data_IF_975009709139
#
_entry.id   IF_975009709139
#
_cell.length_a   1.000
_cell.length_b   1.000
_cell.length_c   1.000
_cell.angle_alpha   90.00
_cell.angle_beta   90.00
_cell.angle_gamma   90.00
#
_symmetry.space_group_name_H-M   'P 1'
#
loop_
_entity.id
_entity.type
_entity.pdbx_description
1 polymer ?
#
# COMPACT_ATOMS: atom_id res chain seq x y z
N UNK A 1 -17.37 57.29 26.31
CA UNK A 1 -18.51 56.57 27.35
C UNK A 1 -18.36 54.67 26.62
N UNK A 2 -17.62 54.20 26.85
CA UNK A 2 -17.06 52.59 26.40
C UNK A 2 -17.86 51.71 27.67
N UNK A 3 -18.47 50.94 26.46
CA UNK A 3 -19.11 49.41 26.78
C UNK A 3 -18.10 48.81 26.97
N UNK A 4 -18.66 47.71 28.32
CA UNK A 4 -18.09 47.09 29.40
C UNK A 4 -17.72 45.27 28.30
N UNK A 5 -16.44 45.38 28.14
CA UNK A 5 -16.36 43.71 27.41
C UNK A 5 -16.35 43.04 29.28
N UNK A 6 -16.86 42.19 28.88
CA UNK A 6 -16.89 40.91 30.28
C UNK A 6 -15.56 39.75 29.91
N UNK A 7 -15.29 39.91 30.84
CA UNK A 7 -14.03 38.80 31.35
C UNK A 7 -14.23 37.89 31.26
N UNK A 8 -13.56 36.70 30.81
CA UNK A 8 -13.97 35.19 31.28
C UNK A 8 -12.69 34.93 31.81
N UNK A 9 -13.20 34.05 33.06
CA UNK A 9 -11.78 33.59 33.39
C UNK A 9 -10.61 32.47 33.09
N UNK A 10 -9.56 32.54 33.06
CA UNK A 10 -8.15 32.08 33.13
C UNK A 10 -8.47 30.64 33.95
N UNK A 11 -8.54 29.73 33.48
CA UNK A 11 -8.50 28.44 34.07
C UNK A 11 -6.78 28.08 34.25
N UNK A 12 -6.78 28.27 35.60
CA UNK A 12 -5.45 27.46 36.17
C UNK A 12 -4.91 25.70 35.65
N UNK A 13 -4.19 25.53 35.80
CA UNK A 13 -3.60 24.00 35.68
C UNK A 13 -3.24 23.92 36.53
N UNK A 14 -3.33 22.80 37.46
CA UNK A 14 -2.44 22.56 38.91
C UNK A 14 -1.11 22.01 38.93
N UNK A 15 -0.35 22.38 39.47
CA UNK A 15 1.00 21.81 39.75
C UNK A 15 0.70 20.68 40.52
N UNK A 16 0.89 19.44 40.32
CA UNK A 16 0.80 18.40 41.35
C UNK A 16 2.38 18.79 41.96
N UNK A 17 2.30 18.35 43.54
CA UNK A 17 3.27 17.86 44.11
C UNK A 17 3.23 16.48 44.53
N UNK A 18 4.85 15.86 44.49
CA UNK A 18 5.20 14.01 44.89
C UNK A 18 4.40 13.94 45.98
N UNK A 19 3.56 12.62 45.71
CA UNK A 19 3.08 11.89 46.72
C UNK A 19 3.99 10.20 46.56
N UNK A 20 3.69 10.01 47.76
CA UNK A 20 4.54 8.80 47.85
C UNK A 20 4.59 7.43 47.12
N UNK A 21 5.28 6.25 47.32
CA UNK A 21 5.95 5.57 46.25
C UNK A 21 5.06 4.37 46.57
N UNK A 22 3.64 4.19 46.19
CA UNK A 22 3.04 3.14 45.91
C UNK A 22 2.78 2.51 44.69
N UNK A 23 3.08 1.29 44.26
CA UNK A 23 2.92 0.42 42.94
C UNK A 23 3.07 1.20 41.57
N UNK A 24 4.50 1.12 41.29
CA UNK A 24 4.66 1.48 39.44
C UNK A 24 3.60 0.25 38.67
N UNK A 25 2.76 0.79 38.59
CA UNK A 25 1.95 0.38 37.41
C UNK A 25 2.89 0.78 36.23
N UNK A 26 2.94 -0.02 35.43
CA UNK A 26 4.36 0.11 34.41
C UNK A 26 2.71 0.48 33.42
N UNK A 27 3.49 2.36 33.10
CA UNK A 27 2.68 2.96 31.93
C UNK A 27 3.39 1.75 30.67
N UNK A 28 1.96 1.05 30.47
CA UNK A 28 2.41 0.84 28.72
C UNK A 28 3.07 1.87 27.89
N UNK A 29 4.30 2.13 27.68
CA UNK A 29 4.59 2.66 26.96
C UNK A 29 3.91 3.28 25.30
N UNK A 30 2.82 4.08 25.17
CA UNK A 30 1.89 3.94 23.99
C UNK A 30 2.70 3.40 22.79
N UNK A 31 1.44 2.37 21.98
CA UNK A 31 2.02 1.55 20.83
C UNK A 31 2.08 2.85 19.50
N UNK A 32 3.10 2.41 18.90
CA UNK A 32 2.78 3.41 17.10
C UNK A 32 1.75 2.85 16.46
N UNK A 33 1.21 3.23 15.46
CA UNK A 33 -0.13 2.44 14.42
C UNK A 33 0.58 3.67 13.29
N UNK A 34 0.25 2.71 12.48
CA UNK A 34 0.33 3.32 10.76
C UNK A 34 -0.37 4.14 10.45
N UNK A 35 -0.62 4.97 9.99
CA UNK A 35 -1.80 5.69 9.09
C UNK A 35 -1.89 6.05 7.77
N UNK A 36 -2.69 4.59 7.23
CA UNK A 36 -2.78 4.94 5.81
C UNK A 36 -3.49 6.45 5.17
N UNK A 37 -3.16 7.02 4.26
CA UNK A 37 -4.06 8.62 3.63
C UNK A 37 -5.58 7.54 3.71
N UNK A 38 -6.14 8.94 3.56
CA UNK A 38 -7.48 8.41 3.34
C UNK A 38 -8.30 8.24 1.81
N UNK A 39 -9.05 7.29 1.63
CA UNK A 39 -9.22 7.35 -0.26
C UNK A 39 -10.68 7.33 -0.50
N UNK A 40 -10.80 8.44 -1.40
CA UNK A 40 -12.35 8.08 -2.03
C UNK A 40 -12.41 6.97 -2.33
N UNK A 41 -13.93 6.76 -2.21
CA UNK A 41 -14.69 5.51 -2.14
C UNK A 41 -14.85 5.44 -4.08
N UNK A 42 -13.88 4.21 -4.62
CA UNK A 42 -14.41 3.92 -5.91
C UNK A 42 -16.16 4.02 -6.18
N UNK A 43 -16.32 5.17 -7.08
CA UNK A 43 -17.66 4.81 -7.20
C UNK A 43 -17.44 4.18 -8.92
N UNK A 44 -18.75 3.45 -9.03
CA UNK A 44 -18.94 2.43 -9.81
C UNK A 44 -20.12 2.61 -10.66
N UNK A 45 -20.61 2.75 -12.07
CA UNK A 45 -21.80 2.50 -12.64
C UNK A 45 -22.81 1.69 -12.40
N UNK A 46 -23.98 2.07 -12.32
CA UNK A 46 -25.30 1.29 -11.88
C UNK A 46 -25.08 -0.26 -12.47
N UNK A 47 -24.60 -0.04 -13.57
CA UNK A 47 -24.40 -1.57 -14.11
C UNK A 47 -23.43 -2.87 -14.05
N UNK A 48 -22.41 -2.32 -12.85
CA UNK A 48 -21.45 -2.83 -12.30
C UNK A 48 -21.68 -4.32 -10.90
N UNK A 49 -21.48 -5.17 -11.36
CA UNK A 49 -22.34 -6.45 -10.44
C UNK A 49 -21.60 -5.94 -9.08
N UNK A 50 -22.39 -6.54 -7.98
CA UNK A 50 -21.17 -6.56 -6.80
C UNK A 50 -20.08 -7.44 -7.04
N UNK A 51 -19.94 -8.85 -7.56
CA UNK A 51 -18.78 -9.66 -7.73
C UNK A 51 -17.81 -8.95 -8.68
N UNK A 52 -18.24 -7.97 -9.71
CA UNK A 52 -17.51 -7.54 -11.20
C UNK A 52 -16.99 -6.00 -9.77
N UNK A 53 -17.08 -5.29 -8.76
CA UNK A 53 -16.92 -4.57 -7.76
C UNK A 53 -15.55 -5.29 -7.18
N UNK A 54 -16.44 -6.38 -6.45
CA UNK A 54 -15.08 -6.54 -5.41
C UNK A 54 -14.23 -7.23 -5.94
N UNK A 55 -14.06 -7.90 -7.13
CA UNK A 55 -12.59 -8.39 -8.17
C UNK A 55 -11.83 -6.69 -8.60
N UNK A 56 -12.46 -6.00 -8.82
CA UNK A 56 -11.57 -4.76 -9.09
C UNK A 56 -11.09 -4.28 -8.06
N UNK A 57 -12.33 -3.93 -6.77
CA UNK A 57 -11.55 -3.29 -5.62
C UNK A 57 -10.34 -4.18 -4.93
N UNK A 58 -10.20 -5.56 -5.16
CA UNK A 58 -9.75 -6.60 -4.05
C UNK A 58 -8.16 -6.38 -5.73
N UNK A 59 -8.21 -6.32 -6.74
CA UNK A 59 -7.20 -6.68 -7.67
C UNK A 59 -6.37 -5.33 -8.06
N UNK A 60 -7.33 -4.26 -8.31
CA UNK A 60 -7.05 -2.74 -8.90
C UNK A 60 -6.23 -2.09 -8.35
N UNK A 61 -5.33 -2.53 -7.39
CA UNK A 61 -4.31 -1.60 -6.86
C UNK A 61 -3.28 -2.41 -6.25
N UNK A 62 -3.14 -4.15 -6.98
CA UNK A 62 -1.82 -4.74 -7.01
C UNK A 62 -1.41 -4.58 -7.93
N UNK A 63 0.30 -4.72 -7.99
CA UNK A 63 0.98 -4.96 -9.52
C UNK A 63 0.71 -6.40 -10.61
N UNK A 64 1.35 -5.86 -11.70
CA UNK A 64 1.69 -7.26 -12.74
C UNK A 64 2.73 -7.93 -12.07
N UNK A 65 2.68 -9.15 -11.72
CA UNK A 65 3.64 -10.07 -11.46
C UNK A 65 4.78 -9.99 -12.61
N UNK A 66 6.19 -10.01 -11.96
CA UNK A 66 7.51 -9.70 -12.74
C UNK A 66 7.49 -8.18 -12.76
N UNK A 67 7.11 -7.52 -12.44
CA UNK A 67 7.20 -5.97 -12.23
C UNK A 67 9.00 -6.10 -10.77
N UNK A 68 9.80 -5.13 -11.82
CA UNK A 68 10.65 -4.60 -10.28
C UNK A 68 10.21 -3.82 -10.10
N UNK A 69 9.57 -2.89 -8.73
CA UNK A 69 9.52 -2.33 -7.72
C UNK A 69 11.25 -1.27 -7.37
N UNK A 70 11.01 -0.08 -7.95
CA UNK A 70 12.35 0.44 -7.62
C UNK A 70 12.33 1.72 -6.30
N UNK A 71 13.30 1.18 -5.38
CA UNK A 71 12.76 2.51 -4.02
C UNK A 71 14.46 2.85 -4.12
N UNK A 72 14.25 4.27 -3.58
CA UNK A 72 15.10 5.33 -3.17
C UNK A 72 14.74 5.58 -1.79
N UNK A 73 16.15 6.34 -0.82
CA UNK A 73 16.08 6.63 0.31
C UNK A 73 16.16 8.20 -0.13
N UNK A 74 15.33 9.25 0.80
CA UNK A 74 16.07 10.79 0.21
C UNK A 74 17.59 10.84 0.99
N UNK A 75 17.81 11.72 0.31
CA UNK A 75 19.83 11.66 0.98
C UNK A 75 19.84 12.62 0.67
N UNK A 76 19.34 14.11 0.23
CA UNK A 76 19.45 15.19 0.45
C UNK A 76 19.41 15.91 1.63
N UNK A 77 19.96 17.17 2.01
CA UNK A 77 19.42 17.86 3.14
C UNK A 77 18.34 18.92 2.56
N UNK A 78 18.29 19.25 1.49
CA UNK A 78 17.13 19.82 0.56
C UNK A 78 15.53 18.80 0.69
N UNK A 79 16.01 17.40 0.82
CA UNK A 79 14.51 16.49 1.61
C UNK A 79 14.03 16.75 3.04
N UNK A 80 13.01 17.50 2.72
CA UNK A 80 12.38 17.74 4.06
C UNK A 80 10.88 18.80 3.78
N UNK A 81 10.59 19.11 4.80
CA UNK A 81 9.10 20.07 4.85
C UNK A 81 9.13 20.54 5.85
N UNK A 82 8.57 21.79 5.64
CA UNK A 82 8.25 22.85 6.93
C UNK A 82 7.22 22.80 7.37
N UNK A 83 6.46 22.30 8.98
CA UNK A 83 5.87 21.79 9.26
C UNK A 83 5.41 23.18 10.25
N UNK A 84 3.94 23.56 10.28
CA UNK A 84 3.53 24.54 10.82
C UNK A 84 3.41 24.16 12.71
N UNK A 85 3.91 23.99 13.71
CA UNK A 85 3.46 24.12 15.08
C UNK A 85 2.22 24.99 15.41
N UNK A 86 1.60 24.41 16.87
CA UNK A 86 0.47 24.90 17.29
C UNK A 86 0.49 25.91 17.84
N UNK A 87 1.88 26.54 18.00
CA UNK A 87 2.38 27.93 18.28
C UNK A 87 2.50 29.03 17.54
N UNK A 88 2.41 28.12 15.87
CA UNK A 88 2.33 29.60 15.11
C UNK A 88 3.47 29.13 14.24
N UNK A 89 4.84 28.56 15.26
CA UNK A 89 6.44 28.73 14.45
C UNK A 89 6.61 27.17 13.32
N UNK A 90 7.41 28.36 12.49
CA UNK A 90 7.92 26.17 11.61
C UNK A 90 8.81 26.04 11.90
N UNK A 91 8.91 24.84 11.76
CA UNK A 91 10.01 23.85 11.91
C UNK A 91 10.34 23.22 10.91
N UNK A 92 12.05 23.13 10.33
CA UNK A 92 11.85 22.36 9.30
C UNK A 92 12.38 20.83 9.61
N UNK A 93 11.75 19.60 8.67
CA UNK A 93 11.43 18.26 9.18
C UNK A 93 12.58 17.41 8.05
N UNK A 94 13.48 17.24 8.19
CA UNK A 94 14.56 16.32 7.14
C UNK A 94 13.59 15.27 7.19
N UNK A 95 13.52 14.28 6.06
CA UNK A 95 13.16 13.27 5.46
C UNK A 95 14.12 12.44 5.47
N UNK A 96 15.42 12.51 5.22
CA UNK A 96 16.27 11.72 5.33
C UNK A 96 16.68 11.04 6.59
N UNK A 97 16.85 9.13 6.46
CA UNK A 97 17.14 8.73 7.26
C UNK A 97 18.53 8.33 7.61
N UNK A 98 18.90 7.81 8.37
CA UNK A 98 20.52 7.25 8.59
C UNK A 98 20.67 5.93 8.49
N UNK A 99 21.94 5.43 7.84
CA UNK A 99 22.08 3.85 7.49
C UNK A 99 21.41 3.14 8.08
N UNK A 100 21.79 2.94 9.42
CA UNK A 100 20.86 1.99 10.57
C UNK A 100 19.23 1.55 10.31
N UNK A 101 18.44 2.64 9.81
CA UNK A 101 17.62 2.75 9.92
C UNK A 101 16.85 2.22 8.33
N UNK A 102 17.90 2.74 7.23
CA UNK A 102 18.09 2.28 6.09
C UNK A 102 17.79 0.88 5.95
N UNK A 103 19.45 0.72 6.54
CA UNK A 103 19.20 -1.06 6.59
C UNK A 103 17.72 -2.02 7.37
N UNK A 104 17.12 -1.19 7.88
CA UNK A 104 16.04 -2.12 8.85
C UNK A 104 15.19 -2.39 7.14
N UNK A 105 14.92 -1.09 6.68
CA UNK A 105 14.09 -1.10 5.89
C UNK A 105 14.82 -2.22 4.51
N UNK A 106 15.55 -2.26 4.14
CA UNK A 106 16.20 -3.17 3.02
C UNK A 106 15.91 -4.45 4.10
N UNK A 107 16.36 -5.03 5.17
CA UNK A 107 15.89 -6.14 5.29
C UNK A 107 14.09 -6.51 5.27
N UNK A 108 13.13 -5.37 5.03
CA UNK A 108 11.81 -5.05 5.27
C UNK A 108 11.92 -5.97 3.79
N UNK A 109 12.48 -5.27 2.97
CA UNK A 109 12.98 -6.02 1.58
C UNK A 109 12.67 -7.14 1.28
N UNK A 110 14.09 -7.98 1.75
CA UNK A 110 14.72 -9.02 1.75
C UNK A 110 13.46 -10.25 2.52
N UNK A 111 12.53 -9.57 3.25
CA UNK A 111 11.72 -10.97 3.96
C UNK A 111 10.63 -10.61 2.96
N UNK A 112 10.31 -10.22 2.27
CA UNK A 112 9.35 -9.98 0.88
C UNK A 112 9.54 -10.62 -0.07
N UNK A 113 11.20 -10.39 -0.04
CA UNK A 113 11.93 -11.19 -1.56
C UNK A 113 11.69 -12.86 -0.97
N UNK A 114 12.10 -13.04 -0.15
CA UNK A 114 12.40 -14.34 0.69
C UNK A 114 11.46 -15.12 0.43
N UNK A 115 10.08 -14.69 0.05
CA UNK A 115 8.85 -15.49 0.45
C UNK A 115 8.76 -16.10 -1.13
N UNK A 116 9.68 -15.80 -2.54
CA UNK A 116 9.70 -15.98 -3.36
C UNK A 116 8.34 -15.78 -4.27
N UNK A 117 7.99 -14.00 -4.31
CA UNK A 117 7.09 -13.68 -5.35
C UNK A 117 7.46 -13.48 -6.78
N UNK A 118 6.44 -13.41 -7.29
CA UNK A 118 6.51 -12.48 -9.07
C UNK A 118 7.04 -10.64 -8.91
N UNK A 119 7.70 -10.57 -7.41
CA UNK A 119 7.56 -9.33 -7.64
C UNK A 119 9.00 -9.07 -7.16
N UNK A 120 10.06 -7.93 -7.42
CA UNK A 120 11.47 -7.85 -7.10
C UNK A 120 11.58 -6.47 -6.66
N UNK A 121 12.56 -6.20 -5.92
CA UNK A 121 12.82 -4.87 -5.46
C UNK A 121 14.26 -4.66 -6.06
N UNK A 122 14.42 -3.10 -6.43
CA UNK A 122 15.70 -2.93 -6.59
C UNK A 122 16.15 -1.48 -5.65
N UNK A 123 17.10 -0.94 -5.14
CA UNK A 123 17.44 0.13 -4.65
C UNK A 123 18.08 0.94 -5.62
N UNK A 124 17.52 1.56 -6.02
CA UNK A 124 18.08 3.00 -6.79
C UNK A 124 18.63 4.23 -6.02
N UNK A 125 19.52 5.06 -6.80
CA UNK A 125 20.34 6.12 -6.45
C UNK A 125 20.06 7.07 -7.14
N UNK A 126 18.54 7.05 -7.93
CA UNK A 126 17.80 8.50 -8.11
C UNK A 126 16.27 8.38 -8.02
N UNK A 127 15.94 9.50 -7.54
CA UNK A 127 14.14 9.39 -7.25
C UNK A 127 13.96 9.08 -8.60
N UNK A 128 14.32 10.06 -9.06
CA UNK A 128 13.46 9.69 -11.05
C UNK A 128 13.35 8.07 -11.54
N UNK A 129 14.11 7.70 -10.80
CA UNK A 129 13.97 6.08 -11.37
C UNK A 129 13.25 5.11 -10.34
N UNK A 130 12.83 5.48 -8.86
CA UNK A 130 12.28 5.04 -8.12
C UNK A 130 10.87 5.58 -8.17
N UNK A 131 9.97 4.25 -8.11
CA UNK A 131 8.03 4.46 -7.93
C UNK A 131 8.58 4.59 -6.31
N UNK A 132 9.04 3.70 -5.67
CA UNK A 132 8.89 3.79 -4.21
C UNK A 132 9.86 4.97 -3.61
N UNK A 133 9.26 5.90 -2.71
CA UNK A 133 10.82 6.78 -2.61
C UNK A 133 9.88 7.21 -0.77
N UNK A 134 11.50 7.00 -0.18
CA UNK A 134 11.02 6.63 1.17
C UNK A 134 12.13 7.79 2.39
N UNK A 135 11.00 8.35 3.14
CA UNK A 135 11.71 9.32 3.91
C UNK A 135 11.19 8.60 5.90
N UNK A 136 12.03 9.10 6.62
CA UNK A 136 12.34 9.26 7.96
C UNK A 136 11.80 10.37 8.57
N UNK A 137 10.43 11.01 8.49
CA UNK A 137 10.05 12.62 9.24
C UNK A 137 9.74 12.06 10.42
N UNK A 138 10.68 12.24 11.37
CA UNK A 138 10.01 12.08 12.78
C UNK A 138 8.86 12.70 13.19
N UNK A 139 7.83 11.93 13.94
CA UNK A 139 6.34 12.50 14.20
C UNK A 139 5.36 12.06 13.44
N UNK A 140 5.62 12.12 11.96
CA UNK A 140 5.10 12.04 10.64
C UNK A 140 4.47 10.13 10.74
N UNK A 141 4.36 9.61 11.35
CA UNK A 141 3.77 8.12 11.48
C UNK A 141 4.67 7.56 10.77
N UNK A 142 4.26 6.01 11.01
CA UNK A 142 4.79 5.12 9.65
C UNK A 142 3.21 5.45 9.19
N UNK A 143 4.05 5.10 7.35
CA UNK A 143 2.69 5.15 6.25
C UNK A 143 3.36 4.60 4.85
N UNK A 144 2.74 4.06 4.14
CA UNK A 144 2.96 3.90 2.35
C UNK A 144 1.70 3.81 1.57
N UNK A 145 1.37 4.46 0.97
CA UNK A 145 0.40 4.77 -0.11
C UNK A 145 -0.03 3.15 -0.72
N UNK A 146 -1.18 2.73 -1.04
CA UNK A 146 -1.33 1.20 -1.30
C UNK A 146 -1.24 1.14 -2.69
N UNK A 147 -0.29 0.09 -3.11
CA UNK A 147 0.13 -0.74 -4.12
C UNK A 147 0.11 0.35 -5.29
N UNK A 148 -0.50 0.43 -6.41
CA UNK A 148 -0.27 1.03 -7.44
C UNK A 148 -0.66 2.68 -7.56
N UNK A 149 -1.26 2.90 -6.38
CA UNK A 149 -1.06 4.79 -6.05
C UNK A 149 -0.24 5.12 -5.71
N UNK A 150 1.17 4.18 -5.27
CA UNK A 150 2.19 4.88 -5.35
C UNK A 150 2.79 5.97 -6.66
N UNK A 151 2.43 5.67 -7.75
CA UNK A 151 2.66 5.94 -9.50
C UNK A 151 1.79 7.70 -9.73
N UNK A 152 0.62 7.82 -8.56
CA UNK A 152 -0.06 9.27 -8.89
C UNK A 152 1.32 9.97 -7.86
N UNK A 153 1.84 9.70 -7.51
CA UNK A 153 3.06 10.49 -6.77
C UNK A 153 4.40 11.16 -7.57
N UNK A 154 4.65 12.36 -7.65
CA UNK A 154 6.05 13.04 -8.22
C UNK A 154 6.85 12.19 -7.47
N UNK A 155 8.07 12.42 -7.96
CA UNK A 155 9.66 12.17 -7.68
C UNK A 155 10.12 13.09 -6.38
N UNK A 156 9.40 14.36 -6.45
CA UNK A 156 10.23 14.70 -4.70
C UNK A 156 8.87 14.81 -4.17
N UNK A 157 7.55 13.90 -3.55
CA UNK A 157 7.09 13.17 -2.97
C UNK A 157 7.27 11.91 -2.30
N UNK A 158 7.67 11.88 -0.84
CA UNK A 158 7.77 10.50 -0.18
C UNK A 158 5.97 9.31 -0.72
N UNK A 159 6.51 8.44 -0.93
CA UNK A 159 5.37 7.47 -0.61
C UNK A 159 5.17 6.34 0.39
N UNK A 160 6.31 6.07 0.87
CA UNK A 160 6.30 6.13 2.23
C UNK A 160 7.48 6.42 3.23
N UNK A 161 6.95 6.68 4.43
CA UNK A 161 7.41 7.19 5.58
C UNK A 161 7.32 6.26 6.79
N UNK A 162 8.92 6.33 7.70
CA UNK A 162 8.68 6.20 9.00
C UNK A 162 8.95 7.44 9.69
N UNK A 163 7.89 7.35 10.77
CA UNK A 163 8.51 8.25 11.66
C UNK A 163 8.86 8.17 12.86
N UNK A 164 9.35 7.09 13.57
CA UNK A 164 9.97 6.66 14.45
C UNK A 164 10.93 5.62 14.27
N UNK A 165 12.04 5.94 15.53
CA UNK A 165 13.21 4.52 15.34
C UNK A 165 13.05 3.50 15.03
N UNK A 166 13.18 2.95 13.39
CA UNK A 166 13.64 1.64 13.59
C UNK A 166 14.56 0.78 13.75
N UNK A 167 15.69 1.38 14.53
CA UNK A 167 16.55 0.66 14.92
C UNK A 167 15.87 0.03 16.47
N UNK A 168 15.06 -0.11 16.94
CA UNK A 168 14.38 -1.03 18.42
C UNK A 168 13.88 -2.12 17.98
N UNK A 169 14.07 -2.55 18.82
CA UNK A 169 13.54 -4.17 18.99
C UNK A 169 11.88 -4.39 18.08
N UNK A 170 11.89 -5.32 17.25
CA UNK A 170 10.91 -5.76 16.57
C UNK A 170 10.19 -4.59 15.43
N UNK A 171 11.11 -3.59 15.05
CA UNK A 171 10.53 -2.48 14.01
C UNK A 171 11.07 -2.88 13.06
N UNK A 172 11.40 -4.11 12.54
CA UNK A 172 11.73 -4.76 11.25
C UNK A 172 9.66 -5.02 10.90
N UNK A 173 9.26 -5.21 11.51
CA UNK A 173 7.49 -5.98 11.24
C UNK A 173 6.99 -4.58 10.74
N UNK A 174 8.02 -3.59 11.19
CA UNK A 174 7.25 -1.78 11.06
C UNK A 174 7.46 -1.77 9.08
N UNK A 175 8.86 -2.14 8.86
CA UNK A 175 9.33 -2.06 7.53
C UNK A 175 8.58 -3.19 6.94
N UNK A 176 8.14 -4.17 7.24
CA UNK A 176 7.51 -5.39 6.59
C UNK A 176 6.16 -5.00 6.03
N UNK A 177 5.56 -4.53 7.26
CA UNK A 177 3.88 -3.73 7.37
C UNK A 177 3.80 -2.97 5.97
N UNK A 178 4.51 -1.97 6.22
CA UNK A 178 4.96 -0.12 5.09
C UNK A 178 4.82 -0.82 3.48
N UNK A 179 6.03 -1.54 3.55
CA UNK A 179 5.94 -3.00 2.24
C UNK A 179 5.30 -3.22 1.82
N UNK A 180 4.13 -4.39 2.69
CA UNK A 180 2.96 -4.76 2.43
C UNK A 180 2.21 -3.88 1.78
N UNK A 181 1.80 -3.21 2.60
CA UNK A 181 1.22 -1.81 1.42
C UNK A 181 1.66 -1.23 0.31
N UNK A 182 2.82 -1.48 0.34
CA UNK A 182 3.38 -0.79 -1.56
C UNK A 182 3.13 -1.63 -2.07
N UNK A 183 2.80 -3.20 -1.45
CA UNK A 183 2.34 -4.71 -1.96
C UNK A 183 1.12 -4.56 -2.12
N UNK A 184 -0.05 -3.40 -2.01
CA UNK A 184 -1.64 -3.30 -1.87
C UNK A 184 -2.22 -3.94 -0.88
N UNK A 185 -1.66 -4.37 0.07
CA UNK A 185 -2.51 -4.93 1.17
C UNK A 185 -2.54 -4.06 2.13
N UNK A 186 -4.19 -3.92 2.41
CA UNK A 186 -4.83 -3.20 3.61
C UNK A 186 -4.36 -3.35 5.20
N UNK A 187 -5.25 -2.91 6.14
CA UNK A 187 -5.14 -3.64 7.42
C UNK A 187 -5.45 -4.64 7.40
N UNK A 188 -5.22 -5.86 8.50
CA UNK A 188 -6.06 -7.44 8.62
C UNK A 188 -7.14 -7.17 9.45
N UNK A 189 -6.99 -6.04 10.76
CA UNK A 189 -8.03 -5.92 12.17
C UNK A 189 -9.16 -5.05 10.84
N UNK A 190 -9.26 -4.52 9.85
CA UNK A 190 -10.26 -3.92 9.32
C UNK A 190 -10.66 -5.13 8.56
N UNK A 191 -10.75 -6.56 8.52
CA UNK A 191 -11.27 -7.56 7.45
C UNK A 191 -12.83 -7.67 8.35
N UNK A 192 -13.49 -7.54 7.74
CA UNK A 192 -15.14 -8.09 7.51
C UNK A 192 -14.99 -9.21 8.81
N UNK A 193 -14.22 -10.10 8.10
CA UNK A 193 -14.39 -11.77 8.72
C UNK A 193 -13.27 -11.71 9.94
N UNK A 194 -12.57 -10.53 10.74
CA UNK A 194 -12.47 -10.79 11.74
C UNK A 194 -13.10 -10.83 13.16
N UNK A 195 -14.51 -10.49 12.72
CA UNK A 195 -15.30 -10.70 13.78
C UNK A 195 -15.17 -9.54 14.86
N UNK A 196 -13.97 -8.59 14.90
CA UNK A 196 -13.75 -7.59 15.80
C UNK A 196 -14.59 -6.66 16.51
N UNK A 197 -15.12 -6.39 17.36
CA UNK A 197 -16.35 -5.66 18.04
C UNK A 197 -15.61 -5.00 18.99
N UNK A 198 -14.96 -3.90 18.54
CA UNK A 198 -14.48 -2.50 19.26
C UNK A 198 -15.08 -1.72 20.22
N UNK A 199 -14.51 -1.67 21.60
CA UNK A 199 -14.59 -0.81 22.31
C UNK A 199 -14.05 0.91 21.98
N UNK A 200 -14.84 1.20 21.32
CA UNK A 200 -14.69 2.50 20.10
C UNK A 200 -14.27 3.40 20.89
N UNK A 201 -14.94 3.88 22.20
CA UNK A 201 -14.32 5.29 23.11
C UNK A 201 -12.90 5.07 24.06
N UNK A 202 -13.06 3.73 23.88
CA UNK A 202 -11.52 3.21 24.81
C UNK A 202 -10.66 3.37 23.51
N UNK A 203 -10.70 2.62 22.07
CA UNK A 203 -9.96 3.22 21.21
C UNK A 203 -9.61 4.37 20.88
N UNK A 204 -10.75 5.44 20.88
CA UNK A 204 -10.53 6.97 20.05
C UNK A 204 -9.43 7.50 22.00
N UNK A 205 -9.72 7.06 23.01
CA UNK A 205 -9.28 7.51 24.14
C UNK A 205 -7.79 7.27 24.21
N UNK A 206 -7.48 6.15 23.92
CA UNK A 206 -6.43 5.51 23.69
C UNK A 206 -5.23 6.05 22.43
N UNK A 207 -5.89 6.24 21.51
CA UNK A 207 -4.69 6.84 20.27
C UNK A 207 -5.26 8.24 20.21
N UNK A 208 -5.79 9.24 21.15
CA UNK A 208 -5.87 10.49 21.04
C UNK A 208 -4.72 10.78 21.73
N UNK A 209 -3.73 9.78 22.80
CA UNK A 209 -2.72 9.66 23.59
C UNK A 209 -1.62 9.87 22.95
N UNK A 210 -0.20 10.19 23.36
CA UNK A 210 1.01 9.95 22.71
C UNK A 210 1.52 8.58 22.91
N UNK A 211 2.09 7.41 21.59
CA UNK A 211 2.38 8.63 20.53
C UNK A 211 2.16 9.35 19.25
N UNK A 212 0.47 8.47 19.36
CA UNK A 212 -0.06 8.77 18.00
C UNK A 212 -0.48 10.19 18.18
N UNK A 213 -1.33 10.36 19.25
CA UNK A 213 -2.16 11.56 18.85
C UNK A 213 -3.24 11.89 18.39
N UNK A 214 -4.12 10.68 18.01
CA UNK A 214 -4.73 11.04 16.63
C UNK A 214 -5.99 11.72 16.67
N UNK A 215 -6.83 12.44 15.63
CA UNK A 215 -8.08 13.01 16.10
C UNK A 215 -9.01 11.22 15.74
N UNK A 216 -10.34 11.73 16.34
CA UNK A 216 -11.46 10.63 16.14
C UNK A 216 -11.35 9.83 14.88
N UNK A 217 -11.27 10.83 13.66
CA UNK A 217 -11.48 10.82 12.81
C UNK A 217 -10.49 9.79 11.73
N UNK A 218 -9.32 10.22 12.14
CA UNK A 218 -7.98 9.31 12.11
C UNK A 218 -7.98 8.04 12.26
N UNK A 219 -8.47 8.11 13.64
CA UNK A 219 -8.37 6.40 14.50
C UNK A 219 -9.56 5.66 14.46
N UNK A 220 -10.84 6.29 13.36
CA UNK A 220 -12.06 6.09 12.94
C UNK A 220 -11.65 5.20 11.22
N UNK A 221 -10.90 5.82 10.74
CA UNK A 221 -10.47 5.66 9.80
C UNK A 221 -9.32 4.44 9.33
N UNK A 222 -8.15 4.00 10.20
CA UNK A 222 -7.63 3.74 10.53
C UNK A 222 -7.78 2.34 11.24
N UNK A 223 -8.43 2.70 12.30
CA UNK A 223 -8.81 1.37 13.17
C UNK A 223 -10.36 0.74 12.98
N UNK A 224 -11.21 1.75 13.16
CA UNK A 224 -12.49 1.05 13.70
C UNK A 224 -13.34 0.59 12.70
N UNK A 225 -12.95 1.58 11.24
CA UNK A 225 -13.86 1.15 9.67
C UNK A 225 -13.63 -0.16 9.51
N UNK A 226 -14.56 -1.13 9.22
CA UNK A 226 -14.15 -2.15 8.31
C UNK A 226 -14.39 -2.05 7.09
N UNK A 227 -13.31 -2.52 6.24
CA UNK A 227 -13.38 -2.54 4.52
C UNK A 227 -14.87 -3.53 4.21
N UNK A 228 -14.79 -2.78 3.45
CA UNK A 228 -16.38 -3.53 2.18
C UNK A 228 -15.56 -5.16 2.11
N UNK A 229 -16.86 -5.91 2.46
CA UNK A 229 -16.49 -7.67 1.66
C UNK A 229 -16.03 -7.58 0.15
N UNK A 230 -15.84 -6.33 -0.36
CA UNK A 230 -15.82 -6.23 -1.87
C UNK A 230 -14.42 -5.60 -1.60
N UNK A 231 -13.62 -5.17 -0.90
CA UNK A 231 -12.33 -4.74 -0.88
C UNK A 231 -11.41 -5.61 0.21
N UNK A 232 -12.07 -6.96 0.48
CA UNK A 232 -11.04 -8.19 1.11
C UNK A 232 -11.30 -9.13 0.70
N UNK A 233 -10.38 -10.34 0.17
CA UNK A 233 -10.66 -11.75 -0.08
C UNK A 233 -11.67 -12.43 0.93
N UNK A 234 -12.02 -13.57 0.59
CA UNK A 234 -12.70 -14.02 1.74
C UNK A 234 -12.09 -15.45 2.47
N UNK A 235 -10.44 -15.45 2.71
CA UNK A 235 -9.89 -16.47 3.50
C UNK A 235 -9.45 -16.10 4.71
N UNK A 236 -10.61 -16.00 5.46
CA UNK A 236 -10.58 -16.42 7.35
C UNK A 236 -8.99 -15.72 7.68
N UNK A 237 -9.40 -13.97 8.56
CA UNK A 237 -9.31 -13.32 9.14
C UNK A 237 -7.92 -14.36 10.04
N UNK A 238 -6.63 -13.35 10.35
CA UNK A 238 -5.30 -13.63 10.22
C UNK A 238 -4.79 -13.00 11.49
N UNK A 239 -4.90 -13.16 12.76
CA UNK A 239 -4.26 -12.79 13.74
C UNK A 239 -2.94 -11.86 14.21
N UNK A 240 -2.48 -13.09 13.16
CA UNK A 240 -1.19 -13.10 13.43
C UNK A 240 -0.26 -12.54 12.27
N UNK A 241 -1.06 -11.78 10.80
CA UNK A 241 -0.56 -11.39 9.51
C UNK A 241 0.23 -10.29 10.37
N UNK A 242 1.39 -9.75 9.56
CA UNK A 242 1.82 -8.88 9.50
C UNK A 242 1.35 -7.62 9.45
N UNK A 243 0.25 -7.47 8.68
CA UNK A 243 -0.73 -6.29 8.36
C UNK A 243 -1.97 -6.00 9.57
N UNK A 244 -1.72 -7.04 10.66
CA UNK A 244 -2.36 -6.92 11.66
C UNK A 244 -1.84 -5.63 13.25
N UNK A 245 -2.23 -5.51 13.30
CA UNK A 245 -1.85 -4.20 14.67
C UNK A 245 -1.54 -5.28 16.02
N UNK A 246 -0.65 -4.77 17.04
CA UNK A 246 -0.87 -5.16 18.14
C UNK A 246 -1.71 -4.37 18.89
N UNK A 247 -3.12 -4.52 19.74
CA UNK A 247 -4.14 -4.01 20.46
C UNK A 247 -3.95 -4.56 21.47
N UNK A 248 -3.63 -3.30 22.71
CA UNK A 248 -3.98 -3.38 23.67
C UNK A 248 -5.03 -4.03 25.28
N UNK A 249 -4.93 -4.25 26.24
CA UNK A 249 -6.40 -4.81 26.74
C UNK A 249 -7.55 -3.87 26.65
N UNK A 250 -8.37 -4.84 26.77
CA UNK A 250 -9.76 -3.38 26.63
C UNK A 250 -10.40 -3.18 25.36
N UNK A 251 -9.33 -2.89 24.56
CA UNK A 251 -9.93 -1.82 23.24
C UNK A 251 -11.15 -3.27 22.38
N UNK A 252 -10.62 -4.41 22.52
CA UNK A 252 -11.16 -5.49 21.35
C UNK A 252 -12.49 -5.88 23.11
N UNK A 253 -13.52 -5.84 22.53
CA UNK A 253 -14.65 -6.27 23.00
C UNK A 253 -15.25 -7.80 22.36
N UNK A 254 -15.36 -8.02 21.11
CA UNK A 254 -15.17 -9.82 20.64
C UNK A 254 -14.10 -9.65 19.82
N UNK A 255 -13.48 -11.29 19.22
CA UNK A 255 -13.71 -12.34 19.88
C UNK A 255 -13.08 -12.13 21.23
N UNK A 256 -13.87 -12.77 22.17
CA UNK A 256 -13.77 -12.37 23.98
C UNK A 256 -12.18 -12.89 24.28
N UNK A 257 -11.65 -14.21 23.42
CA UNK A 257 -10.31 -14.27 23.69
C UNK A 257 -9.22 -13.22 23.38
N UNK A 258 -9.83 -12.18 22.84
CA UNK A 258 -8.96 -10.87 22.55
C UNK A 258 -8.97 -9.54 23.33
N UNK A 259 -10.16 -9.59 24.50
CA UNK A 259 -10.59 -9.01 25.40
C UNK A 259 -9.22 -8.76 26.25
N UNK A 260 -8.19 -9.44 26.34
CA UNK A 260 -6.85 -9.23 27.09
C UNK A 260 -6.08 -8.93 26.35
N UNK A 261 -6.19 -8.23 25.06
CA UNK A 261 -5.44 -8.01 24.05
C UNK A 261 -5.11 -9.02 22.45
N UNK A 262 -4.49 -8.61 21.70
CA UNK A 262 -4.02 -9.03 20.71
C UNK A 262 -2.60 -8.55 20.37
N UNK A 263 -1.79 -9.55 19.99
CA UNK A 263 -0.03 -9.54 19.71
C UNK A 263 0.14 -10.59 18.49
N UNK A 264 0.38 -9.91 17.25
CA UNK A 264 0.57 -10.61 16.25
C UNK A 264 2.24 -11.59 16.88
N UNK A 265 2.60 -12.66 16.35
CA UNK A 265 3.61 -13.55 16.64
C UNK A 265 4.96 -12.84 15.78
N UNK A 266 4.68 -12.08 14.68
CA UNK A 266 6.18 -11.21 14.59
C UNK A 266 6.33 -11.75 13.21
N UNK A 267 6.96 -10.67 11.64
CA UNK A 267 7.21 -11.42 11.12
C UNK A 267 6.07 -11.82 10.10
N UNK A 268 6.42 -12.15 8.24
CA UNK A 268 5.52 -12.46 7.48
C UNK A 268 4.72 -13.87 7.96
N UNK A 269 2.88 -14.22 8.31
CA UNK A 269 2.81 -15.17 8.59
C UNK A 269 2.49 -16.05 7.88
N UNK A 270 2.26 -17.21 7.96
CA UNK A 270 1.83 -18.90 6.53
C UNK A 270 1.06 -18.16 5.72
N UNK A 271 -0.21 -17.28 6.12
CA UNK A 271 -1.21 -17.07 5.35
C UNK A 271 -0.78 -15.54 4.80
N UNK A 272 -0.26 -14.71 5.61
CA UNK A 272 0.92 -13.60 4.62
C UNK A 272 1.38 -14.52 3.25
N UNK A 273 1.82 -15.02 3.58
CA UNK A 273 3.27 -15.59 2.40
C UNK A 273 2.23 -16.49 1.32
N UNK A 274 1.15 -17.48 1.89
CA UNK A 274 0.14 -18.20 1.05
C UNK A 274 -0.46 -17.26 -0.22
N UNK A 275 -0.61 -15.80 0.67
CA UNK A 275 -1.23 -14.69 0.26
C UNK A 275 -0.88 -14.30 -0.87
N UNK A 276 0.01 -14.03 -0.27
CA UNK A 276 1.01 -12.59 -1.81
C UNK A 276 1.80 -13.83 -2.69
N UNK A 277 1.56 -15.02 -2.38
CA UNK A 277 1.96 -15.88 -3.92
C UNK A 277 1.14 -16.13 -4.71
N UNK A 278 -0.55 -16.29 -4.38
CA UNK A 278 -1.64 -16.41 -5.29
C UNK A 278 -1.54 -15.09 -5.91
N UNK A 279 -1.29 -14.02 -5.24
CA UNK A 279 -1.64 -12.63 -5.95
C UNK A 279 -0.32 -12.41 -7.02
N UNK A 280 0.92 -12.82 -6.45
CA UNK A 280 1.70 -12.43 -7.05
C UNK A 280 3.12 -14.03 -7.77
N UNK A 281 2.22 -14.79 -8.66
CA UNK A 281 3.12 -16.19 -8.63
C UNK A 281 3.75 -15.89 -9.63
N UNK A 282 5.23 -16.43 -9.30
CA UNK A 282 6.31 -16.32 -9.96
C UNK A 282 6.02 -16.20 -11.19
N UNK A 283 6.59 -15.17 -12.29
CA UNK A 283 6.46 -15.10 -13.76
C UNK A 283 8.07 -15.84 -14.50
N UNK A 284 7.37 -17.25 -15.18
CA UNK A 284 8.04 -18.14 -16.21
C UNK A 284 8.58 -16.98 -17.49
N UNK A 285 10.19 -16.41 -17.80
CA UNK A 285 9.88 -15.93 -18.99
C UNK A 285 8.70 -17.11 -20.31
N UNK A 286 8.16 -16.26 -20.95
CA UNK A 286 7.43 -16.84 -22.16
C UNK A 286 7.97 -16.56 -23.50
N UNK A 287 8.48 -17.28 -24.72
CA UNK A 287 8.63 -17.13 -25.99
C UNK A 287 7.66 -16.53 -27.10
N UNK A 288 6.19 -16.56 -26.17
CA UNK A 288 5.48 -16.37 -26.73
C UNK A 288 5.26 -14.76 -26.83
N UNK A 289 5.19 -14.48 -28.40
CA UNK A 289 5.61 -13.51 -29.47
C UNK A 289 4.23 -12.59 -29.51
N UNK A 290 3.36 -11.45 -28.73
CA UNK A 290 2.55 -10.74 -29.70
C UNK A 290 2.77 -10.21 -31.25
N UNK A 291 2.20 -10.43 -32.11
CA UNK A 291 2.59 -10.03 -33.76
C UNK A 291 1.64 -8.95 -34.01
N UNK A 292 1.95 -7.86 -34.74
CA UNK A 292 1.27 -7.01 -35.38
C UNK A 292 -0.41 -7.80 -35.90
N UNK A 293 -1.07 -6.98 -35.76
CA UNK A 293 -2.02 -7.78 -36.71
C UNK A 293 -2.84 -9.06 -36.42
N UNK A 294 -2.43 -9.43 -34.61
CA UNK A 294 -2.85 -11.03 -34.66
C UNK A 294 -3.22 -10.63 -33.51
N UNK A 295 -4.82 -10.97 -33.25
CA UNK A 295 -5.58 -11.07 -32.27
C UNK A 295 -5.07 -12.22 -31.38
N UNK A 296 -4.89 -12.91 -30.09
CA UNK A 296 -4.35 -13.44 -29.46
C UNK A 296 -5.34 -13.56 -28.71
N UNK A 297 -6.39 -14.94 -28.30
CA UNK A 297 -7.24 -15.10 -26.60
C UNK A 297 -6.38 -15.41 -25.44
N UNK A 298 -6.72 -14.17 -24.39
CA UNK A 298 -6.49 -14.39 -23.43
C UNK A 298 -6.20 -15.91 -22.44
N UNK A 299 -7.25 -16.30 -22.82
CA UNK A 299 -7.90 -17.80 -21.81
C UNK A 299 -7.68 -17.92 -20.61
N UNK A 300 -7.78 -17.02 -19.94
CA UNK A 300 -7.28 -16.74 -18.40
C UNK A 300 -8.98 -16.32 -17.40
N UNK A 301 -8.57 -16.99 -16.22
CA UNK A 301 -9.31 -16.34 -14.99
C UNK A 301 -9.28 -15.14 -14.52
N UNK A 302 -10.47 -14.59 -13.53
CA UNK A 302 -10.15 -13.68 -12.78
C UNK A 302 -8.42 -13.94 -11.57
N UNK A 303 -8.22 -12.70 -12.04
CA UNK A 303 -6.38 -12.90 -11.08
C UNK A 303 -5.64 -13.36 -12.25
N UNK A 304 -5.75 -14.28 -12.98
CA UNK A 304 -4.79 -14.81 -14.10
C UNK A 304 -3.91 -13.93 -14.82
N UNK A 305 -3.09 -13.66 -14.98
CA UNK A 305 -1.86 -13.47 -15.94
C UNK A 305 -1.57 -14.11 -17.34
N UNK A 306 -0.99 -13.44 -18.23
CA UNK A 306 -0.38 -13.50 -19.03
C UNK A 306 0.72 -12.11 -19.71
N UNK A 307 1.58 -12.69 -20.21
CA UNK A 307 2.45 -11.94 -21.39
C UNK A 307 3.31 -12.33 -22.68
N UNK A 308 3.52 -11.33 -23.05
CA UNK A 308 3.92 -11.43 -24.76
C UNK A 308 5.56 -10.69 -24.27
N UNK A 309 6.31 -11.23 -25.46
CA UNK A 309 7.15 -10.50 -25.86
C UNK A 309 6.93 -9.63 -27.08
N UNK A 310 7.52 -8.88 -27.39
CA UNK A 310 7.18 -8.04 -28.36
C UNK A 310 8.55 -7.14 -29.06
N UNK A 311 8.93 -7.94 -30.08
CA UNK A 311 10.18 -6.92 -31.08
C UNK A 311 10.17 -6.53 -31.92
N UNK A 312 9.54 -5.25 -31.90
CA UNK A 312 8.96 -4.41 -32.78
C UNK A 312 10.38 -4.62 -34.18
N UNK A 313 9.30 -4.69 -35.68
CA UNK A 313 10.05 -4.99 -37.16
C UNK A 313 10.37 -3.48 -37.62
N UNK A 314 9.65 -2.26 -37.16
CA UNK A 314 9.87 -0.81 -37.74
C UNK A 314 10.09 0.03 -36.73
N UNK A 315 10.07 1.16 -36.13
CA UNK A 315 10.76 2.41 -35.73
C UNK A 315 8.76 3.33 -35.58
N UNK A 316 7.86 2.90 -35.25
CA UNK A 316 6.62 3.25 -35.15
C UNK A 316 5.51 3.59 -34.33
N UNK A 317 4.59 4.12 -34.30
CA UNK A 317 3.80 4.19 -33.06
C UNK A 317 2.96 2.72 -33.52
N UNK A 318 2.59 2.15 -32.27
CA UNK A 318 2.18 0.97 -32.21
C UNK A 318 0.86 0.92 -31.28
N UNK A 319 -0.66 0.55 -31.50
CA UNK A 319 -1.48 0.72 -30.61
C UNK A 319 -1.84 -0.75 -30.33
N UNK A 320 -1.81 -1.08 -28.91
CA UNK A 320 -2.12 -2.06 -28.14
C UNK A 320 -3.53 -2.21 -27.46
N UNK A 321 -4.07 -3.10 -27.49
CA UNK A 321 -6.03 -2.99 -27.27
C UNK A 321 -6.44 -4.35 -26.83
N UNK A 322 -7.07 -4.50 -25.95
CA UNK A 322 -7.96 -5.63 -24.84
C UNK A 322 -9.35 -5.63 -25.79
N UNK A 323 -9.57 -6.77 -25.92
CA UNK A 323 -11.59 -6.84 -26.66
C UNK A 323 -11.68 -7.75 -25.68
N UNK A 324 -13.26 -7.58 -25.76
CA UNK A 324 -14.08 -9.23 -24.61
C UNK A 324 -15.01 -8.06 -23.90
N UNK A 325 -15.53 -8.87 -23.10
CA UNK A 325 -16.69 -8.09 -21.97
C UNK A 325 -15.62 -8.49 -20.44
N UNK A 326 -14.47 -7.78 -20.13
CA UNK A 326 -13.45 -7.99 -19.03
C UNK A 326 -13.13 -6.51 -18.53
N UNK A 327 -12.81 -6.88 -17.40
CA UNK A 327 -11.57 -5.55 -16.63
C UNK A 327 -10.30 -6.37 -16.79
N UNK A 328 -9.37 -5.37 -17.24
CA UNK A 328 -7.86 -5.82 -17.27
C UNK A 328 -7.10 -4.57 -17.38
N UNK A 329 -5.80 -5.16 -16.09
CA UNK A 329 -5.01 -4.40 -16.47
C UNK A 329 -3.92 -4.45 -17.38
N UNK A 330 -3.17 -3.32 -18.51
CA UNK A 330 -2.24 -3.94 -19.02
C UNK A 330 -1.16 -3.01 -18.96
N UNK A 331 0.10 -3.61 -19.21
CA UNK A 331 1.22 -2.98 -18.70
C UNK A 331 2.39 -3.51 -19.60
N UNK A 332 3.22 -2.16 -20.22
CA UNK A 332 4.02 -2.69 -21.24
C UNK A 332 5.84 -2.21 -20.66
N UNK A 333 6.62 -3.42 -20.46
CA UNK A 333 7.34 -2.79 -20.34
C UNK A 333 9.04 -2.95 -21.52
N UNK A 334 9.96 -1.63 -21.41
CA UNK A 334 11.01 -1.94 -22.03
C UNK A 334 12.06 -2.62 -21.59
N UNK A 335 12.45 -4.35 -22.23
CA UNK A 335 13.43 -4.39 -21.58
C UNK A 335 14.67 -4.20 -22.41
N UNK A 336 15.72 -3.58 -21.24
CA UNK A 336 17.26 -3.05 -21.24
C UNK A 336 18.07 -3.94 -20.45
N UNK A 337 18.65 -4.84 -21.12
CA UNK A 337 19.71 -5.89 -20.99
C UNK A 337 18.92 -6.58 -19.67
N UNK A 338 18.07 -6.93 -19.74
CA UNK A 338 17.54 -7.58 -18.48
C UNK A 338 16.59 -7.12 -17.58
N UNK A 339 16.82 -5.79 -17.57
CA UNK A 339 16.21 -4.56 -16.79
C UNK A 339 14.53 -4.48 -17.20
N UNK A 340 13.81 -4.84 -16.94
CA UNK A 340 12.32 -4.34 -17.32
C UNK A 340 12.06 -3.25 -16.79
N UNK A 341 11.72 -2.32 -17.47
CA UNK A 341 11.84 -0.61 -17.44
C UNK A 341 10.18 -0.47 -17.63
N UNK A 342 9.05 0.20 -16.86
CA UNK A 342 7.94 1.05 -17.02
C UNK A 342 7.92 1.28 -18.40
N UNK A 343 7.22 1.32 -19.47
CA UNK A 343 6.68 2.53 -20.30
C UNK A 343 5.67 2.86 -20.58
N UNK A 344 4.41 2.22 -20.26
CA UNK A 344 3.01 2.56 -20.42
C UNK A 344 1.66 1.66 -19.48
N UNK A 345 0.96 1.79 -19.03
CA UNK A 345 -0.10 0.59 -18.85
C UNK A 345 -2.01 1.37 -19.03
N UNK A 346 -2.34 0.87 -19.18
CA UNK A 346 -3.94 1.46 -18.78
C UNK A 346 -4.42 0.04 -18.06
N UNK A 347 -5.67 0.87 -17.52
CA UNK A 347 -6.39 0.51 -16.38
C UNK A 347 -8.08 0.43 -16.70
N UNK A 348 -8.32 -0.49 -17.16
CA UNK A 348 -10.04 -0.21 -18.03
C UNK A 348 -11.01 -0.28 -16.76
N UNK A 349 -10.54 -1.19 -15.21
CA UNK A 349 -10.99 -1.51 -14.27
C UNK A 349 -12.56 -0.79 -14.14
N UNK A 350 -13.79 -1.04 -14.31
CA UNK A 350 -15.02 -1.05 -13.45
C UNK A 350 -15.18 0.47 -14.75
N UNK A 351 -15.05 0.21 -16.09
CA UNK A 351 -15.49 0.95 -17.11
C UNK A 351 -16.01 0.07 -18.03
N UNK A 352 -17.20 0.51 -19.03
CA UNK A 352 -17.51 0.07 -20.30
C UNK A 352 -16.46 -0.38 -21.35
N UNK A 353 -15.09 0.13 -21.30
CA UNK A 353 -14.03 -0.01 -22.30
C UNK A 353 -13.02 -0.77 -22.11
N UNK A 354 -11.97 -1.14 -23.22
CA UNK A 354 -10.90 -1.86 -22.95
C UNK A 354 -9.98 -1.22 -22.86
N UNK A 355 -8.82 -1.69 -22.22
CA UNK A 355 -7.60 -1.27 -21.90
C UNK A 355 -6.68 -0.97 -23.20
N UNK A 356 -6.40 0.20 -23.30
CA UNK A 356 -5.92 0.61 -24.66
C UNK A 356 -4.46 1.84 -24.00
N UNK A 357 -3.54 1.57 -25.06
CA UNK A 357 -3.24 2.72 -25.07
C UNK A 357 -2.17 3.00 -26.48
N UNK A 358 -1.68 3.84 -26.77
CA UNK A 358 -0.62 4.12 -28.18
C UNK A 358 0.88 4.83 -27.62
N UNK A 359 1.85 3.85 -28.26
CA UNK A 359 3.13 4.50 -27.99
C UNK A 359 4.33 3.77 -28.88
N UNK A 360 5.38 4.62 -28.99
CA UNK A 360 5.82 4.62 -29.92
C UNK A 360 7.28 3.62 -29.44
N UNK A 361 7.13 2.30 -30.24
CA UNK A 361 8.57 1.44 -30.19
C UNK A 361 9.54 1.55 -31.40
N UNK A 362 10.80 1.23 -30.84
CA UNK A 362 11.83 1.05 -31.66
C UNK A 362 12.30 0.05 -31.99
N UNK A 363 12.56 -0.28 -33.11
CA UNK A 363 12.87 -1.38 -33.98
C UNK A 363 14.21 -1.91 -33.50
N UNK A 364 13.91 -3.53 -33.46
CA UNK A 364 15.02 -4.63 -32.35
C UNK A 364 15.16 -4.09 -30.71
N UNK A 365 14.56 -3.28 -30.21
CA UNK A 365 14.22 -3.55 -29.12
C UNK A 365 13.48 -4.69 -28.88
N UNK A 366 13.69 -4.69 -27.41
CA UNK A 366 12.89 -6.23 -26.75
C UNK A 366 11.81 -5.31 -25.48
N UNK A 367 10.30 -5.56 -25.77
CA UNK A 367 9.24 -5.52 -25.09
C UNK A 367 8.80 -6.43 -24.15
N UNK A 368 8.37 -6.16 -23.23
CA UNK A 368 7.26 -7.23 -22.72
C UNK A 368 5.70 -6.65 -22.05
N UNK A 369 4.82 -7.33 -22.65
CA UNK A 369 3.62 -7.09 -22.58
C UNK A 369 3.05 -7.70 -21.15
N UNK A 370 2.71 -7.33 -20.65
CA UNK A 370 1.29 -8.06 -19.20
C UNK A 370 0.41 -7.52 -19.16
N UNK A 371 -0.85 -8.20 -19.09
CA UNK A 371 -1.84 -8.54 -18.89
C UNK A 371 -2.92 -9.25 -17.91
N UNK A 372 -3.23 -8.89 -17.17
CA UNK A 372 -3.63 -9.44 -15.50
C UNK A 372 -5.05 -9.07 -15.92
N UNK A 373 -6.22 -10.11 -15.62
CA UNK A 373 -7.35 -10.11 -15.61
C UNK A 373 -7.93 -9.92 -14.60
N UNK A 374 -9.05 -9.01 -14.45
CA UNK A 374 -9.81 -8.98 -12.80
C UNK A 374 -11.00 -9.27 -12.86
N UNK A 375 -11.60 -9.17 -14.24
CA UNK A 375 -12.90 -9.77 -14.12
C UNK A 375 -13.54 -9.93 -15.57
N UNK A 376 -14.29 -11.20 -15.58
CA UNK A 376 -14.78 -11.47 -17.32
C UNK A 376 -16.07 -12.17 -16.73
N UNK A 377 -17.13 -11.52 -17.88
CA UNK A 377 -18.66 -12.35 -18.05
C UNK A 377 -18.28 -13.41 -18.48
N UNK A 378 -17.45 -13.85 -19.49
CA UNK A 378 -17.82 -15.12 -20.22
C UNK A 378 -15.84 -15.12 -20.10
N UNK A 379 -15.46 -16.12 -19.57
CA UNK A 379 -14.20 -17.08 -19.45
C UNK A 379 -13.61 -16.86 -20.99
N UNK A 380 -12.01 -16.76 -21.19
CA UNK A 380 -12.34 -17.13 -22.80
C UNK A 380 -12.68 -16.11 -23.96
N UNK A 381 -13.62 -15.24 -23.38
CA UNK A 381 -14.11 -14.74 -24.58
C UNK A 381 -12.37 -13.18 -24.86
N UNK A 382 -11.95 -12.74 -23.82
CA UNK A 382 -11.11 -11.53 -24.13
C UNK A 382 -9.88 -11.80 -24.72
N UNK A 383 -9.79 -11.20 -25.61
CA UNK A 383 -8.68 -11.25 -26.15
C UNK A 383 -7.61 -9.79 -26.22
N UNK A 384 -6.39 -10.08 -26.90
CA UNK A 384 -5.54 -8.69 -26.88
C UNK A 384 -5.03 -8.77 -28.53
N UNK A 385 -4.67 -7.73 -29.13
CA UNK A 385 -3.92 -7.21 -30.24
C UNK A 385 -2.99 -5.57 -30.28
N UNK A 386 -1.75 -6.30 -31.32
CA UNK A 386 -1.48 -4.93 -31.70
C UNK A 386 -1.32 -4.70 -33.02
N UNK A 387 -1.31 -3.79 -33.27
CA UNK A 387 -0.88 -2.82 -34.69
C UNK A 387 0.03 -1.84 -34.71
#
# INVERSE_FOLDING_TARGET
>A
MPEQQQYLPTQEVPVERPGDPGEAVEKETGRFYCALHERPTRVFAPGVTSERERLINLLGNKWVSGTVLRYYFFDRDTDGQSVLLSDGTTQWHTWVGNEAQRAVVQRGFEAWKNVGIGINFQEVNDREEAEIRIGFMRGDGAWSWLGREILEHGPNQRTMNFGWDLTRPGELDTAIHEIGHTLGFPHEHQNPKAGIEWDEEAVYAALAQPPNNWPRERTFWNIIRKLSPSEVEGTTWDPDSVMHYPFGRGLIKKPETYAGGLQPAGGLSAKDKAWVKSLYPLVKETEEKLKPSQSVLLNISAGGQRHFTVTPEETRYYQFQTFGTSDTVMVLFEDDNGQLRYRTGDDDSGQDINAFFRIKLIKGRRYVLRIRLYYSDRPGETAVMMW
#
